data_IF_154541125808
#
_entry.id   IF_154541125808
#
_cell.length_a   1.000
_cell.length_b   1.000
_cell.length_c   1.000
_cell.angle_alpha   90.00
_cell.angle_beta   90.00
_cell.angle_gamma   90.00
#
_symmetry.space_group_name_H-M   'P 1'
#
loop_
_entity.id
_entity.type
_entity.pdbx_description
1 polymer ?
#
# COMPACT_ATOMS: atom_id res chain seq x y z
N UNK A 1 4.95 -18.81 -22.09
CA UNK A 1 4.37 -19.29 -20.59
C UNK A 1 4.39 -18.00 -19.22
N UNK A 2 5.10 -16.79 -19.62
CA UNK A 2 5.27 -16.15 -18.67
C UNK A 2 3.93 -14.69 -18.72
N UNK A 3 3.43 -14.43 -19.56
CA UNK A 3 2.09 -13.41 -19.58
C UNK A 3 0.95 -14.15 -19.00
N UNK A 4 1.10 -15.86 -19.15
CA UNK A 4 -0.45 -16.17 -18.30
C UNK A 4 -0.65 -16.41 -16.72
N UNK A 5 1.01 -16.36 -15.86
CA UNK A 5 1.17 -16.73 -14.71
C UNK A 5 1.12 -15.73 -14.15
N UNK A 6 1.49 -13.99 -14.78
CA UNK A 6 1.25 -13.15 -14.15
C UNK A 6 -0.65 -12.67 -14.66
N UNK A 7 -0.83 -12.38 -14.97
CA UNK A 7 -2.62 -13.04 -15.30
C UNK A 7 -3.19 -13.23 -14.35
N UNK A 8 -2.70 -14.22 -13.98
CA UNK A 8 -3.17 -14.93 -12.79
C UNK A 8 -3.04 -14.76 -11.73
N UNK A 9 -2.29 -14.36 -11.27
CA UNK A 9 -1.85 -13.55 -9.77
C UNK A 9 -2.44 -12.49 -9.63
N UNK A 10 -2.87 -11.34 -10.94
CA UNK A 10 -3.41 -10.07 -10.96
C UNK A 10 -4.98 -10.39 -10.91
N UNK A 11 -5.17 -11.38 -11.06
CA UNK A 11 -6.86 -12.00 -11.02
C UNK A 11 -7.06 -11.97 -9.70
N UNK A 12 -6.14 -13.18 -8.90
CA UNK A 12 -6.26 -13.72 -7.47
C UNK A 12 -6.43 -12.83 -6.74
N UNK A 13 -5.00 -11.25 -7.29
CA UNK A 13 -5.01 -10.71 -6.26
C UNK A 13 -6.20 -9.39 -6.11
N UNK A 14 -7.12 -9.18 -6.89
CA UNK A 14 -7.84 -8.57 -7.69
C UNK A 14 -9.17 -9.02 -7.13
N UNK A 15 -9.52 -10.25 -6.86
CA UNK A 15 -10.58 -10.87 -6.53
C UNK A 15 -10.00 -11.22 -4.92
N UNK A 16 -9.59 -11.49 -3.98
CA UNK A 16 -9.34 -11.61 -2.72
C UNK A 16 -9.51 -10.04 -2.28
N UNK A 17 -8.84 -9.05 -2.54
CA UNK A 17 -9.06 -7.62 -2.51
C UNK A 17 -10.61 -7.10 -2.50
N UNK A 18 -11.52 -7.83 -3.64
CA UNK A 18 -12.60 -7.15 -3.34
C UNK A 18 -13.41 -8.08 -2.52
N UNK A 19 -13.31 -9.34 -2.61
CA UNK A 19 -14.13 -9.92 -1.44
C UNK A 19 -13.75 -9.64 0.09
N UNK A 20 -12.16 -9.26 0.20
CA UNK A 20 -12.40 -8.84 1.89
C UNK A 20 -12.96 -7.10 1.68
N UNK A 21 -13.06 -6.37 0.92
CA UNK A 21 -13.68 -4.69 0.94
C UNK A 21 -15.20 -4.92 1.45
N UNK A 22 -15.63 -5.76 1.08
CA UNK A 22 -17.36 -5.67 2.02
C UNK A 22 -16.76 -5.80 2.92
N UNK A 23 -16.52 -7.54 3.92
CA UNK A 23 -16.75 -7.42 5.90
C UNK A 23 -15.91 -6.76 6.30
N UNK A 24 -14.76 -6.09 5.90
CA UNK A 24 -13.61 -5.22 6.77
C UNK A 24 -14.78 -3.41 6.60
N UNK A 25 -15.44 -2.79 5.25
CA UNK A 25 -16.01 -2.23 5.37
C UNK A 25 -17.58 -1.74 5.99
N UNK A 26 -18.26 -3.76 6.21
CA UNK A 26 -19.24 -3.06 7.60
C UNK A 26 -18.53 -3.42 8.67
N UNK A 27 -17.33 -4.16 9.19
CA UNK A 27 -17.11 -4.02 10.64
C UNK A 27 -16.47 -2.34 10.40
N UNK A 28 -15.87 -1.64 10.02
CA UNK A 28 -15.76 -0.14 9.89
C UNK A 28 -17.23 0.57 10.33
N UNK A 29 -17.89 0.23 9.44
CA UNK A 29 -19.68 0.86 10.19
C UNK A 29 -19.92 0.52 11.25
N UNK A 30 -19.75 -0.49 11.36
CA UNK A 30 -20.00 -0.82 12.54
C UNK A 30 -19.49 -0.53 13.73
N UNK A 31 -18.04 -0.21 13.81
CA UNK A 31 -17.51 0.63 14.71
C UNK A 31 -17.88 2.49 14.96
N UNK A 32 -18.47 2.89 13.54
CA UNK A 32 -18.61 4.23 13.68
C UNK A 32 -20.46 3.99 14.77
N UNK A 33 -21.10 3.49 14.19
CA UNK A 33 -22.26 3.23 14.72
C UNK A 33 -22.20 3.07 15.75
N UNK A 34 -21.05 2.31 16.67
CA UNK A 34 -20.64 2.04 17.74
C UNK A 34 -20.20 3.68 18.76
N UNK A 35 -19.67 4.17 17.76
CA UNK A 35 -18.69 5.45 18.20
C UNK A 35 -19.84 6.47 18.40
N UNK A 36 -20.50 6.45 17.67
CA UNK A 36 -22.31 7.77 17.84
C UNK A 36 -23.15 7.32 18.75
N UNK A 37 -23.14 5.88 19.27
CA UNK A 37 -23.99 5.61 20.04
C UNK A 37 -23.46 5.87 21.69
N UNK A 38 -22.23 6.69 22.07
CA UNK A 38 -21.53 6.64 22.96
C UNK A 38 -21.33 5.68 23.53
N UNK A 39 -21.35 4.72 22.99
CA UNK A 39 -21.18 3.16 23.83
C UNK A 39 -19.17 3.45 23.59
N UNK A 40 -19.23 3.00 25.05
CA UNK A 40 -18.17 3.25 25.89
C UNK A 40 -16.69 3.14 24.73
N UNK A 41 -16.14 4.49 24.69
CA UNK A 41 -14.55 4.48 23.94
C UNK A 41 -13.54 3.53 24.95
N UNK A 42 -12.61 2.53 24.48
CA UNK A 42 -12.02 2.06 25.69
C UNK A 42 -10.79 1.63 24.83
N UNK A 43 -9.49 0.99 25.41
CA UNK A 43 -8.55 1.05 24.65
C UNK A 43 -8.38 -0.70 23.54
N UNK A 44 -9.35 -1.26 23.86
CA UNK A 44 -10.20 -2.71 23.23
C UNK A 44 -10.67 -2.07 21.90
N UNK A 45 -11.40 -0.77 22.21
CA UNK A 45 -12.29 -0.60 20.52
C UNK A 45 -10.97 0.07 20.07
N UNK A 46 -10.01 1.07 20.28
CA UNK A 46 -9.06 1.72 19.93
C UNK A 46 -8.37 1.24 18.85
N UNK A 47 -8.18 0.19 19.64
CA UNK A 47 -7.02 -1.11 18.85
C UNK A 47 -7.71 -1.96 17.84
N UNK A 48 -9.04 -1.83 17.69
CA UNK A 48 -10.18 -2.82 16.78
C UNK A 48 -9.90 -1.99 15.83
N UNK A 49 -10.39 -0.79 16.20
CA UNK A 49 -10.54 0.46 15.01
C UNK A 49 -9.11 0.88 14.16
N UNK A 50 -7.71 0.89 14.81
CA UNK A 50 -7.17 0.78 14.20
C UNK A 50 -6.66 -0.47 13.76
N UNK A 51 -6.70 -1.33 13.65
CA UNK A 51 -6.31 -3.25 13.56
C UNK A 51 -7.43 -2.66 11.91
N UNK A 52 -8.96 -2.65 12.18
CA UNK A 52 -9.37 -2.38 11.24
C UNK A 52 -9.15 -1.07 10.09
N UNK A 53 -8.62 -0.23 10.41
CA UNK A 53 -8.36 0.90 9.43
C UNK A 53 -6.72 0.49 8.87
N UNK A 54 -5.98 -0.18 9.36
CA UNK A 54 -4.71 -0.81 8.85
C UNK A 54 -5.07 -1.95 7.89
N UNK A 55 -6.30 -2.72 8.30
CA UNK A 55 -6.46 -3.53 7.05
C UNK A 55 -7.28 -3.03 5.54
N UNK A 56 -7.75 -2.25 5.76
CA UNK A 56 -8.30 -1.58 4.85
C UNK A 56 -7.38 -0.58 3.91
N UNK A 57 -6.32 -0.17 4.60
CA UNK A 57 -5.24 0.39 4.20
C UNK A 57 -4.49 -0.16 3.06
N UNK A 58 -4.37 -1.48 4.07
CA UNK A 58 -3.32 -2.45 3.20
C UNK A 58 -4.00 -2.95 2.23
N UNK A 59 -5.42 -3.22 2.13
CA UNK A 59 -6.14 -3.69 0.39
C UNK A 59 -6.40 -2.76 -0.23
N UNK A 60 -6.58 -1.48 -0.28
CA UNK A 60 -6.60 -0.12 -0.97
C UNK A 60 -5.17 -0.52 -1.82
N UNK A 61 -3.91 -0.38 -0.95
CA UNK A 61 -3.06 -0.44 -1.90
C UNK A 61 -2.06 -1.52 -2.48
N UNK A 62 -2.42 -3.08 -1.90
CA UNK A 62 -2.84 -4.14 -2.95
C UNK A 62 -3.56 -4.77 -4.24
N UNK A 63 -4.87 -3.55 -4.25
CA UNK A 63 -5.56 -3.72 -4.99
C UNK A 63 -4.98 -2.82 -6.56
N UNK A 64 -3.96 -1.89 -5.99
CA UNK A 64 -2.77 -1.07 -6.96
C UNK A 64 -1.51 -2.06 -6.96
N UNK A 65 -1.21 -2.49 -6.20
CA UNK A 65 -0.15 -3.51 -6.27
C UNK A 65 0.11 -4.32 -7.70
N UNK A 66 -1.23 -5.26 -6.84
CA UNK A 66 -1.22 -6.42 -7.51
C UNK A 66 -2.99 -6.45 -8.32
N UNK A 67 -3.72 -5.15 -8.69
CA UNK A 67 -4.49 -5.52 -9.30
C UNK A 67 -4.43 -5.63 -10.73
N UNK A 68 -5.40 -5.79 -11.98
CA UNK A 68 -5.20 -5.63 -12.87
C UNK A 68 -4.26 -4.31 -13.13
N UNK A 69 -3.34 -4.91 -14.12
CA UNK A 69 -2.73 -3.50 -14.85
C UNK A 69 -3.91 -3.05 -16.01
N UNK A 70 -4.59 -1.28 -15.56
CA UNK A 70 -5.28 -0.61 -15.99
C UNK A 70 -4.91 0.46 -16.75
N UNK A 71 -4.78 0.94 -18.09
CA UNK A 71 -4.48 2.61 -18.74
C UNK A 71 -4.87 3.41 -17.90
N UNK A 72 -5.78 3.45 -16.61
CA UNK A 72 -6.28 4.41 -16.40
C UNK A 72 -5.94 4.97 -15.50
N UNK A 73 -5.36 6.46 -15.40
CA UNK A 73 -4.61 7.82 -14.79
C UNK A 73 -5.00 7.83 -13.31
N UNK A 74 -3.83 7.52 -12.49
CA UNK A 74 -4.67 7.69 -11.08
C UNK A 74 -3.85 9.56 -10.66
N UNK A 75 -4.84 10.05 -10.26
CA UNK A 75 -4.42 11.55 -9.46
C UNK A 75 -3.44 11.52 -7.90
N UNK A 76 -2.93 12.18 -7.95
CA UNK A 76 -1.75 12.68 -7.34
C UNK A 76 -2.97 12.80 -5.57
N UNK A 77 -3.56 12.80 -5.55
CA UNK A 77 -4.40 13.26 -4.22
C UNK A 77 -5.06 11.81 -3.78
N UNK A 78 -5.48 10.51 -4.90
CA UNK A 78 -5.61 9.47 -4.69
C UNK A 78 -4.20 8.72 -4.34
N UNK A 79 -3.55 8.89 -5.21
CA UNK A 79 -2.14 7.82 -4.47
C UNK A 79 -2.05 8.62 -3.21
N UNK A 80 -1.51 9.49 -2.88
CA UNK A 80 -1.14 10.47 -1.46
C UNK A 80 -1.76 10.09 -0.25
N UNK A 81 -3.50 9.64 -0.90
CA UNK A 81 -4.44 9.44 0.24
C UNK A 81 -4.60 7.78 0.49
N UNK A 82 -4.16 7.01 -0.79
CA UNK A 82 -3.22 4.97 0.05
C UNK A 82 -2.47 5.37 1.00
N UNK A 83 -0.60 6.23 0.18
CA UNK A 83 0.04 6.17 0.85
C UNK A 83 -0.05 6.73 2.24
N UNK A 84 -0.74 7.47 2.84
CA UNK A 84 -0.95 8.24 4.04
C UNK A 84 -1.73 7.17 5.04
N UNK A 85 -3.10 6.90 4.78
CA UNK A 85 -3.68 5.55 4.89
C UNK A 85 -1.94 4.38 5.78
N UNK A 86 -1.47 3.91 4.79
CA UNK A 86 -1.05 2.69 4.60
C UNK A 86 0.45 3.59 5.83
N UNK A 87 0.40 4.58 5.70
CA UNK A 87 1.64 5.03 7.09
C UNK A 87 1.01 5.17 8.20
N UNK A 88 0.07 5.51 7.86
CA UNK A 88 -0.97 5.89 9.72
C UNK A 88 -0.75 4.73 10.86
N UNK A 89 -0.14 5.95 11.67
CA UNK A 89 -0.04 4.93 12.84
C UNK A 89 1.17 3.48 12.65
N UNK A 90 2.27 3.52 11.78
CA UNK A 90 3.11 2.93 11.41
C UNK A 90 4.15 3.89 11.69
N UNK A 91 5.22 3.09 11.38
CA UNK A 91 6.87 3.54 12.21
C UNK A 91 7.62 4.35 10.22
N UNK A 92 6.53 3.89 9.15
CA UNK A 92 6.94 4.35 7.86
C UNK A 92 6.24 5.37 7.73
N UNK A 93 7.40 6.46 6.90
CA UNK A 93 6.75 7.50 6.65
C UNK A 93 7.18 7.30 4.77
N UNK A 94 5.93 7.95 4.03
CA UNK A 94 6.31 8.06 2.68
C UNK A 94 5.76 8.62 1.77
N UNK A 95 6.94 9.86 1.18
CA UNK A 95 6.60 11.18 0.59
C UNK A 95 6.41 10.52 -0.88
N UNK A 96 5.36 11.16 -1.65
CA UNK A 96 5.13 10.82 -2.80
C UNK A 96 5.53 12.27 -3.56
N UNK A 97 6.51 12.14 -4.68
CA UNK A 97 6.97 13.15 -5.16
C UNK A 97 6.24 13.55 -6.77
N UNK A 98 5.84 13.23 -7.73
CA UNK A 98 5.36 13.01 -8.26
C UNK A 98 3.63 14.19 -8.54
N UNK A 99 3.40 15.20 -9.01
CA UNK A 99 2.67 16.40 -9.01
C UNK A 99 1.80 15.96 -10.00
N UNK A 100 2.30 15.18 -11.03
CA UNK A 100 1.07 14.57 -12.06
C UNK A 100 0.47 13.75 -11.82
N UNK A 101 -0.99 13.50 -12.75
CA UNK A 101 -1.29 12.60 -12.47
C UNK A 101 -0.66 11.13 -13.67
N UNK A 102 -0.15 9.66 -12.62
CA UNK A 102 0.41 8.75 -13.48
C UNK A 102 -0.66 7.59 -13.73
N UNK A 103 -0.12 7.01 -14.59
CA UNK A 103 -0.95 5.70 -15.10
C UNK A 103 -0.66 4.44 -13.81
N UNK A 104 -1.57 3.87 -14.18
CA UNK A 104 -1.71 2.56 -13.01
C UNK A 104 -0.71 2.09 -13.31
N UNK A 105 -0.26 1.43 -13.91
CA UNK A 105 0.66 0.98 -14.33
C UNK A 105 2.35 1.33 -13.95
N UNK A 106 2.30 2.43 -13.82
CA UNK A 106 3.20 3.33 -13.77
C UNK A 106 3.64 3.14 -11.86
N UNK A 107 2.12 3.61 -11.22
CA UNK A 107 1.88 3.64 -9.94
C UNK A 107 2.13 2.42 -9.01
N UNK A 108 1.80 1.33 -10.06
CA UNK A 108 1.83 -0.32 -9.48
C UNK A 108 3.68 -0.37 -9.41
N UNK A 109 4.14 -0.14 -10.43
CA UNK A 109 6.08 -0.48 -10.25
C UNK A 109 6.01 0.52 -8.81
N UNK A 110 5.88 1.38 -8.88
CA UNK A 110 5.79 1.95 -8.08
C UNK A 110 5.86 1.78 -6.05
N UNK A 111 4.64 0.97 -6.64
CA UNK A 111 4.04 0.43 -4.87
C UNK A 111 4.64 -0.97 -5.02
N UNK A 112 5.04 -1.70 -5.95
CA UNK A 112 5.77 -2.88 -5.83
C UNK A 112 6.95 -2.89 -5.41
N UNK A 113 7.98 -1.68 -5.87
CA UNK A 113 9.19 -1.24 -5.35
C UNK A 113 9.34 -0.67 -3.92
N UNK A 114 7.90 0.09 -3.96
CA UNK A 114 8.01 0.38 -2.06
C UNK A 114 7.31 -1.12 -1.17
N UNK A 115 6.98 -2.30 -1.48
CA UNK A 115 6.97 -2.99 -0.96
C UNK A 115 8.25 -3.60 -0.71
N UNK A 116 9.00 -3.34 -1.67
CA UNK A 116 10.56 -4.33 -1.79
C UNK A 116 11.43 -3.42 -0.56
N UNK A 117 11.28 -1.90 -0.48
CA UNK A 117 12.11 -1.24 0.86
C UNK A 117 11.35 -1.67 2.15
N UNK A 118 9.94 -1.70 1.94
CA UNK A 118 9.57 -1.90 3.37
C UNK A 118 9.96 -3.36 3.57
N UNK A 119 10.22 -4.49 3.15
CA UNK A 119 10.98 -5.39 3.65
C UNK A 119 12.24 -4.95 3.92
N UNK A 120 12.89 -4.48 3.26
CA UNK A 120 14.48 -3.89 3.80
C UNK A 120 14.49 -3.03 5.18
N UNK A 121 13.49 -2.68 5.63
CA UNK A 121 13.19 -1.48 6.62
C UNK A 121 11.99 -2.12 7.89
N UNK A 122 11.96 -3.27 8.30
CA UNK A 122 11.38 -3.80 9.43
C UNK A 122 11.33 -3.19 10.41
N UNK A 123 11.99 -2.00 10.93
CA UNK A 123 11.93 -1.14 11.84
C UNK A 123 10.76 0.26 11.65
N UNK A 124 11.05 0.44 10.47
CA UNK A 124 10.47 1.47 9.72
C UNK A 124 11.77 2.55 9.33
N UNK A 125 11.45 3.78 9.13
CA UNK A 125 11.71 4.58 8.62
C UNK A 125 11.40 5.70 7.10
N UNK A 126 11.70 6.13 6.68
CA UNK A 126 11.22 7.04 5.49
C UNK A 126 11.66 7.05 4.06
N UNK A 127 10.61 6.89 3.39
CA UNK A 127 10.88 6.72 1.82
C UNK A 127 10.24 7.60 1.31
N UNK A 128 11.37 7.85 0.05
CA UNK A 128 11.04 9.05 -1.07
C UNK A 128 10.95 8.62 -2.45
N UNK A 129 9.70 8.41 -2.93
CA UNK A 129 9.30 8.25 -4.21
C UNK A 129 9.25 9.46 -5.00
N UNK A 130 10.32 9.45 -6.11
CA UNK A 130 10.22 10.08 -7.24
C UNK A 130 10.56 9.60 -8.56
N UNK A 131 10.19 10.91 -9.34
CA UNK A 131 9.71 10.82 -10.91
C UNK A 131 10.62 11.50 -11.75
N UNK A 132 12.10 11.25 -11.87
CA UNK A 132 12.24 12.09 -13.29
C UNK A 132 12.45 11.55 -14.37
N UNK A 133 12.34 12.12 -15.83
CA UNK A 133 12.88 11.89 -16.81
C UNK A 133 11.91 10.45 -17.12
N UNK A 134 10.71 9.89 -16.82
CA UNK A 134 10.59 8.82 -17.20
C UNK A 134 11.46 7.57 -16.50
N UNK A 135 12.00 7.96 -15.45
CA UNK A 135 12.90 7.16 -14.23
C UNK A 135 12.30 7.13 -13.16
N UNK A 136 11.75 6.41 -12.30
CA UNK A 136 11.65 6.18 -10.20
C UNK A 136 12.62 6.06 -9.82
N UNK A 137 12.63 6.30 -8.88
CA UNK A 137 13.78 6.69 -7.84
C UNK A 137 12.58 6.37 -6.39
N UNK A 138 13.31 5.26 -6.01
CA UNK A 138 13.06 4.98 -4.76
C UNK A 138 14.03 5.07 -3.64
N UNK A 139 14.09 6.30 -2.54
CA UNK A 139 15.11 6.03 -1.50
C UNK A 139 14.51 5.87 -0.34
N UNK A 140 14.98 4.98 0.35
CA UNK A 140 14.81 4.42 1.70
C UNK A 140 15.95 4.64 2.33
N UNK A 141 15.69 5.55 3.52
CA UNK A 141 16.70 5.61 4.84
C UNK A 141 15.88 5.29 5.79
N UNK A 142 16.91 4.47 6.94
CA UNK A 142 16.18 3.94 8.01
C UNK A 142 17.99 3.73 8.81
N UNK A 143 17.56 3.41 10.13
CA UNK A 143 18.62 2.96 11.33
C UNK A 143 19.10 1.91 11.39
N UNK A 144 18.43 0.75 10.80
CA UNK A 144 18.40 -0.25 10.57
C UNK A 144 18.22 -1.08 9.47
N UNK A 145 18.77 -1.37 8.56
CA UNK A 145 18.28 -2.16 6.91
C UNK A 145 18.52 -3.96 7.40
N UNK A 146 17.79 -4.53 6.89
CA UNK A 146 17.66 -6.39 6.63
C UNK A 146 17.70 -6.24 5.29
N UNK A 147 18.84 -6.73 4.33
CA UNK A 147 19.49 -6.34 2.80
C UNK A 147 19.31 -8.12 2.65
N UNK A 148 18.21 -8.75 1.96
CA UNK A 148 18.89 -9.85 1.50
C UNK A 148 19.84 -10.05 0.15
N UNK A 149 21.03 -9.97 -0.28
CA UNK A 149 21.31 -9.51 -1.36
C UNK A 149 20.94 -10.83 -2.33
N UNK A 150 20.06 -12.25 -1.98
CA UNK A 150 19.61 -13.02 -3.23
C UNK A 150 18.24 -12.32 -3.19
N UNK A 151 17.76 -11.28 -2.45
CA UNK A 151 16.51 -11.20 -3.37
C UNK A 151 16.64 -9.84 -4.34
N UNK A 152 17.34 -8.59 -3.53
CA UNK A 152 17.88 -7.47 -4.42
C UNK A 152 18.37 -7.92 -5.72
N UNK A 153 19.58 -9.03 -5.85
CA UNK A 153 19.91 -9.45 -6.94
C UNK A 153 18.97 -9.93 -8.18
N UNK A 154 17.80 -10.11 -7.92
CA UNK A 154 17.28 -10.32 -8.73
C UNK A 154 16.68 -9.15 -9.81
N UNK A 155 16.48 -7.45 -8.91
CA UNK A 155 16.35 -6.23 -9.81
C UNK A 155 17.41 -5.95 -10.36
N UNK A 156 18.49 -6.64 -10.18
CA UNK A 156 19.89 -6.19 -11.00
C UNK A 156 20.07 -6.84 -11.88
N UNK A 157 19.75 -7.99 -11.99
CA UNK A 157 20.01 -9.17 -13.89
C UNK A 157 18.64 -8.81 -15.11
#
# INVERSE_FOLDING_TARGET
>A
MGHSNINLAALVGSRICHDLISPIGAINNGLELLGMAHARSGPEMDLIQDSVGNASARIRFFRVAFGAAGTQMMGRSEVVSILNDLSHGGRMTIAWGPMDAQSRIEVRLAFLGLQCLETAMPYGGRIEISKDNNQWLLHGRADKLNMDESLWDVLTK
#
